data_IF_206986617720
#
_entry.id   IF_206986617720
#
_cell.length_a   1.000
_cell.length_b   1.000
_cell.length_c   1.000
_cell.angle_alpha   90.00
_cell.angle_beta   90.00
_cell.angle_gamma   90.00
#
_symmetry.space_group_name_H-M   'P 1'
#
loop_
_entity.id
_entity.type
_entity.pdbx_description
1 polymer ?
#
# COMPACT_ATOMS: atom_id res chain seq x y z
N UNK A 1 36.45 -6.44 -5.75
CA UNK A 1 36.19 -5.05 -5.70
C UNK A 1 36.80 -4.41 -4.81
N UNK A 2 37.53 -3.52 -4.54
CA UNK A 2 38.78 -3.04 -4.08
C UNK A 2 37.64 -1.76 -3.22
N UNK A 3 38.23 -2.20 -1.79
CA UNK A 3 37.42 -1.21 -0.56
C UNK A 3 37.60 0.19 -1.21
N UNK A 4 38.80 0.23 -1.14
CA UNK A 4 38.88 2.14 -1.47
C UNK A 4 37.66 2.66 -2.60
N UNK A 5 37.99 1.53 -3.57
CA UNK A 5 37.08 2.24 -4.70
C UNK A 5 35.68 2.24 -4.22
N UNK A 6 35.15 1.33 -3.09
CA UNK A 6 33.59 1.57 -2.38
C UNK A 6 33.80 2.86 -1.58
N UNK A 7 34.56 3.08 -0.89
CA UNK A 7 34.70 4.29 -0.42
C UNK A 7 34.67 5.17 -1.40
N UNK A 8 35.23 5.71 -2.00
CA UNK A 8 35.21 6.54 -2.90
C UNK A 8 34.09 6.96 -3.92
N UNK A 9 33.38 5.66 -4.06
CA UNK A 9 32.09 5.64 -4.76
C UNK A 9 30.88 6.23 -3.38
N UNK A 10 30.89 5.88 -2.43
CA UNK A 10 30.21 6.33 -1.42
C UNK A 10 30.14 7.76 -0.89
N UNK A 11 31.91 8.85 -1.03
CA UNK A 11 31.62 10.07 -1.07
C UNK A 11 31.09 10.79 -2.05
N UNK A 12 31.50 9.91 -3.16
CA UNK A 12 30.82 10.82 -4.41
C UNK A 12 28.98 10.75 -4.80
N UNK A 13 28.74 9.61 -4.66
CA UNK A 13 27.25 9.59 -4.15
C UNK A 13 26.55 10.30 -2.89
N UNK A 14 27.67 10.72 -1.57
CA UNK A 14 27.04 11.78 -0.87
C UNK A 14 27.02 13.18 -1.34
N UNK A 15 28.09 13.39 -2.17
CA UNK A 15 28.25 14.61 -3.03
C UNK A 15 27.08 14.83 -4.03
N UNK A 16 26.60 13.81 -4.48
CA UNK A 16 25.49 14.42 -5.65
C UNK A 16 24.43 14.35 -4.74
N UNK A 17 24.28 13.75 -3.75
CA UNK A 17 22.75 13.96 -2.80
C UNK A 17 22.67 15.15 -2.36
N UNK A 18 23.76 15.89 -1.92
CA UNK A 18 23.67 16.96 -1.61
C UNK A 18 23.58 17.94 -2.17
N UNK A 19 24.18 18.06 -3.84
CA UNK A 19 23.75 18.72 -4.52
C UNK A 19 22.43 18.79 -5.20
N UNK A 20 21.73 17.29 -5.26
CA UNK A 20 20.19 17.11 -5.16
C UNK A 20 19.59 17.93 -4.24
N UNK A 21 19.86 17.76 -3.22
CA UNK A 21 19.17 18.27 -2.01
C UNK A 21 19.47 20.32 -2.03
N UNK A 22 20.45 20.62 -2.51
CA UNK A 22 20.65 22.17 -2.58
C UNK A 22 19.62 22.67 -3.98
N UNK A 23 19.66 21.78 -4.64
CA UNK A 23 18.82 22.09 -5.83
C UNK A 23 17.47 22.07 -5.84
N UNK A 24 16.79 20.88 -5.03
CA UNK A 24 15.56 20.99 -4.73
C UNK A 24 15.10 22.53 -3.39
N UNK A 25 16.27 23.01 -2.89
CA UNK A 25 15.81 24.53 -1.86
C UNK A 25 15.77 25.18 -2.86
N UNK A 26 16.59 25.41 -4.36
CA UNK A 26 16.60 26.87 -5.05
C UNK A 26 15.04 26.29 -6.22
N UNK A 27 14.92 25.69 -6.43
CA UNK A 27 13.37 24.94 -6.78
C UNK A 27 12.16 26.25 -5.99
N UNK A 28 11.40 26.62 -6.43
CA UNK A 28 10.62 27.51 -6.06
C UNK A 28 9.65 26.52 -5.16
N UNK A 29 9.62 25.84 -4.41
CA UNK A 29 8.62 24.88 -3.46
C UNK A 29 7.16 24.88 -4.28
N UNK A 30 6.97 24.47 -4.83
CA UNK A 30 5.18 24.41 -6.05
C UNK A 30 4.10 23.92 -4.98
N UNK A 31 4.46 25.09 -4.54
CA UNK A 31 3.09 25.45 -3.14
C UNK A 31 1.67 25.16 -3.49
N UNK A 32 1.49 23.87 -3.48
CA UNK A 32 0.28 22.90 -3.67
C UNK A 32 -0.99 23.67 -3.32
N UNK A 33 -1.83 24.21 -3.79
CA UNK A 33 -2.79 25.18 -3.55
C UNK A 33 -3.71 24.39 -2.22
N UNK A 34 -3.99 25.18 -0.72
CA UNK A 34 -4.12 24.21 0.37
C UNK A 34 -5.61 23.53 -0.04
N UNK A 35 -6.24 23.20 -1.06
CA UNK A 35 -7.44 22.57 -1.19
C UNK A 35 -6.62 21.31 -2.23
N UNK A 36 -5.41 21.32 -2.92
CA UNK A 36 -5.20 20.45 -3.72
C UNK A 36 -4.24 19.51 -2.45
N UNK A 37 -3.70 20.21 -1.80
CA UNK A 37 -2.63 19.84 -0.37
C UNK A 37 -3.86 18.71 0.46
N UNK A 38 -5.13 19.83 0.84
CA UNK A 38 -5.95 18.67 1.46
C UNK A 38 -7.16 17.59 0.87
N UNK A 39 -7.18 17.23 -0.58
CA UNK A 39 -7.20 16.31 -1.72
C UNK A 39 -6.72 15.41 -1.40
N UNK A 40 -5.35 15.70 -1.37
CA UNK A 40 -3.80 14.37 -1.36
C UNK A 40 -3.73 13.92 0.03
N UNK A 41 -4.10 14.64 1.13
CA UNK A 41 -4.06 14.20 2.26
C UNK A 41 -5.02 13.36 2.85
N UNK A 42 -6.39 13.71 2.23
CA UNK A 42 -7.28 12.49 2.78
C UNK A 42 -7.18 11.72 1.80
N UNK A 43 -7.37 11.69 0.78
CA UNK A 43 -6.56 10.20 -0.35
C UNK A 43 -5.44 9.48 0.11
N UNK A 44 -4.26 10.23 0.99
CA UNK A 44 -3.38 8.95 1.56
C UNK A 44 -4.40 8.15 2.83
N UNK A 45 -4.75 8.92 3.08
CA UNK A 45 -5.56 8.57 4.50
C UNK A 45 -6.34 7.63 4.04
N UNK A 46 -7.60 7.48 3.02
CA UNK A 46 -7.99 6.43 3.03
C UNK A 46 -7.84 5.52 2.23
N UNK A 47 -5.97 5.55 1.38
CA UNK A 47 -5.33 4.76 0.54
C UNK A 47 -5.12 4.06 2.27
N UNK A 48 -4.50 4.39 3.22
CA UNK A 48 -3.95 3.90 4.03
C UNK A 48 -4.64 2.87 4.79
N UNK A 49 -6.14 3.60 5.15
CA UNK A 49 -7.51 2.45 6.03
C UNK A 49 -7.73 1.63 5.35
N UNK A 50 -7.63 1.71 3.67
CA UNK A 50 -7.92 0.72 2.89
C UNK A 50 -6.76 -0.16 2.79
N UNK A 51 -5.46 0.01 2.70
CA UNK A 51 -4.83 -1.09 3.20
C UNK A 51 -4.94 -2.03 4.19
N UNK A 52 -5.24 -1.35 5.22
CA UNK A 52 -5.18 -2.14 6.88
C UNK A 52 -6.35 -2.87 6.63
N UNK A 53 -7.05 -2.52 6.41
CA UNK A 53 -8.37 -3.30 6.49
C UNK A 53 -8.16 -4.27 5.37
N UNK A 54 -7.82 -4.35 3.91
CA UNK A 54 -7.39 -5.42 3.77
C UNK A 54 -6.10 -6.34 4.33
N UNK A 55 -5.22 -5.87 4.68
CA UNK A 55 -4.33 -6.69 5.51
C UNK A 55 -5.26 -7.53 6.91
N UNK A 56 -6.03 -6.53 7.48
CA UNK A 56 -7.00 -7.60 8.43
C UNK A 56 -7.72 -8.51 7.93
N UNK A 57 -8.23 -8.46 6.80
CA UNK A 57 -8.93 -9.49 6.39
C UNK A 57 -8.42 -10.49 5.81
N UNK A 58 -7.36 -10.24 4.52
CA UNK A 58 -6.29 -11.25 4.27
C UNK A 58 -5.77 -12.22 5.78
N UNK A 59 -5.94 -11.74 6.95
CA UNK A 59 -5.18 -12.11 7.93
C UNK A 59 -6.42 -13.19 8.51
N UNK A 60 -7.64 -12.52 8.85
CA UNK A 60 -8.50 -13.18 8.88
C UNK A 60 -9.16 -14.19 8.14
N UNK A 61 -9.15 -14.45 6.63
CA UNK A 61 -9.38 -15.56 6.01
C UNK A 61 -8.02 -16.90 6.28
N UNK A 62 -6.92 -16.51 6.62
CA UNK A 62 -5.72 -17.04 6.31
C UNK A 62 -6.39 -18.06 8.15
N UNK A 63 -6.25 -17.27 9.01
CA UNK A 63 -6.64 -17.53 10.46
C UNK A 63 -7.99 -18.72 10.72
N UNK A 64 -8.93 -18.91 9.57
CA UNK A 64 -10.17 -19.39 9.76
C UNK A 64 -10.06 -20.39 8.67
N UNK A 65 -9.12 -20.24 7.46
CA UNK A 65 -8.60 -21.13 6.12
C UNK A 65 -9.37 -22.77 6.63
N UNK A 66 -9.51 -23.12 7.75
CA UNK A 66 -9.78 -25.00 7.89
C UNK A 66 -10.97 -24.89 8.20
N UNK A 67 -11.24 -24.09 8.86
CA UNK A 67 -12.90 -23.59 9.12
C UNK A 67 -14.02 -23.41 7.76
N UNK A 68 -13.12 -22.84 7.52
CA UNK A 68 -14.18 -22.02 6.09
C UNK A 68 -14.03 -23.36 4.73
N UNK A 69 -13.05 -24.10 4.82
CA UNK A 69 -12.78 -25.58 4.06
C UNK A 69 -14.06 -26.52 4.75
N UNK A 70 -13.75 -27.09 5.80
CA UNK A 70 -14.80 -27.75 6.51
C UNK A 70 -16.37 -27.17 6.31
N UNK A 71 -17.26 -25.86 6.65
CA UNK A 71 -18.16 -25.46 6.28
C UNK A 71 -18.39 -25.51 4.90
N UNK A 72 -17.50 -24.94 3.77
CA UNK A 72 -17.72 -25.02 2.66
C UNK A 72 -18.06 -26.77 2.31
N UNK A 73 -17.32 -27.28 2.32
CA UNK A 73 -17.75 -29.10 2.35
C UNK A 73 -19.01 -29.73 2.71
N UNK A 74 -19.22 -29.39 4.13
CA UNK A 74 -20.73 -28.96 4.19
C UNK A 74 -21.78 -28.67 3.54
N UNK A 75 -21.31 -27.70 3.49
CA UNK A 75 -22.45 -26.73 2.14
C UNK A 75 -22.53 -27.58 0.87
N UNK A 76 -21.83 -28.01 0.16
CA UNK A 76 -21.72 -28.61 -0.76
C UNK A 76 -22.62 -29.67 -0.80
N UNK A 77 -22.31 -30.66 0.75
CA UNK A 77 -23.50 -31.83 0.57
C UNK A 77 -24.40 -31.50 1.01
N UNK A 78 -25.20 -30.51 1.00
CA UNK A 78 -26.47 -29.60 0.94
C UNK A 78 -26.82 -28.80 -0.53
N UNK A 79 -26.49 -28.85 -1.26
CA UNK A 79 -26.54 -28.12 -2.78
C UNK A 79 -26.45 -26.76 -2.53
N UNK A 80 -25.58 -26.46 -1.28
CA UNK A 80 -25.59 -24.60 -1.04
C UNK A 80 -24.29 -23.96 -2.34
N UNK A 81 -24.38 -22.92 -2.55
CA UNK A 81 -23.14 -22.63 -2.84
C UNK A 81 -22.21 -22.30 -2.06
N UNK A 82 -21.19 -22.57 -2.27
CA UNK A 82 -20.21 -22.60 -1.00
C UNK A 82 -19.61 -21.05 -0.99
N UNK A 83 -18.94 -20.36 0.32
CA UNK A 83 -18.82 -19.12 0.76
C UNK A 83 -17.32 -18.92 -0.13
N UNK A 84 -17.21 -17.69 -1.55
CA UNK A 84 -16.26 -17.65 -1.42
C UNK A 84 -15.42 -16.29 -1.23
N UNK A 85 -14.45 -16.36 -0.52
CA UNK A 85 -14.03 -14.96 0.21
C UNK A 85 -13.32 -14.08 -0.74
N UNK A 86 -13.72 -13.99 -2.06
CA UNK A 86 -13.72 -13.29 -3.03
C UNK A 86 -14.13 -11.39 -2.60
N UNK A 87 -13.41 -11.24 -1.48
CA UNK A 87 -14.15 -9.83 -1.32
C UNK A 87 -13.21 -9.08 -2.51
N UNK A 88 -14.31 -8.52 -3.35
CA UNK A 88 -14.49 -7.03 -4.28
C UNK A 88 -14.46 -5.79 -3.34
N UNK A 89 -13.30 -5.51 -2.86
CA UNK A 89 -13.21 -4.27 -2.75
C UNK A 89 -13.05 -3.33 -3.23
N UNK A 90 -12.79 -3.66 -4.86
CA UNK A 90 -13.33 -2.65 -6.04
C UNK A 90 -14.75 -1.98 -5.92
N UNK A 91 -15.41 -3.36 -5.17
CA UNK A 91 -17.07 -2.47 -5.84
C UNK A 91 -17.43 -1.77 -4.53
N UNK A 92 -16.74 -1.49 -3.18
CA UNK A 92 -17.01 -0.86 -2.27
C UNK A 92 -15.91 0.71 -2.49
N UNK A 93 -14.84 0.51 -3.34
CA UNK A 93 -13.80 1.67 -3.39
C UNK A 93 -14.50 2.62 -4.75
N UNK A 94 -15.79 2.06 -5.61
CA UNK A 94 -16.48 2.76 -6.14
C UNK A 94 -17.31 4.03 -5.78
N UNK A 95 -17.59 3.61 -4.49
CA UNK A 95 -18.48 4.96 -3.82
C UNK A 95 -17.61 5.59 -3.28
N UNK A 96 -16.30 5.68 -3.13
CA UNK A 96 -15.10 7.17 -3.00
C UNK A 96 -14.77 7.77 -4.25
N UNK A 97 -14.73 7.03 -4.93
CA UNK A 97 -14.60 7.77 -6.45
C UNK A 97 -15.40 9.05 -6.99
#
# INVERSE_FOLDING_TARGET
>A
MDNNMLIEMARFISMQQAEIDRLKTMLPSNKKSKKKLDVETKMRRLSLITKMYRKQWETTLFENADQITWLNQQLLATELPPFKPDFEIAQILKAFR
#
